data_IF_994873526592
#
_entry.id   IF_994873526592
#
_cell.length_a   1.000
_cell.length_b   1.000
_cell.length_c   1.000
_cell.angle_alpha   90.00
_cell.angle_beta   90.00
_cell.angle_gamma   90.00
#
_symmetry.space_group_name_H-M   'P 1'
#
loop_
_entity.id
_entity.type
_entity.pdbx_description
1 polymer ?
#
# COMPACT_ATOMS: atom_id res chain seq x y z
N UNK A 1 1.19 -6.56 2.54
CA UNK A 1 1.76 -6.67 0.70
C UNK A 1 3.24 -7.37 1.28
N UNK A 2 4.02 -7.30 1.53
CA UNK A 2 5.41 -8.41 1.63
C UNK A 2 5.49 -9.74 2.60
N UNK A 3 4.62 -9.33 3.09
CA UNK A 3 4.03 -10.82 4.25
C UNK A 3 3.17 -11.94 3.54
N UNK A 4 2.61 -11.69 2.13
CA UNK A 4 1.61 -12.08 1.20
C UNK A 4 0.15 -11.42 1.87
N UNK A 5 -0.52 -10.79 3.24
CA UNK A 5 -1.16 -10.07 4.05
C UNK A 5 -2.03 -9.20 3.26
N UNK A 6 -2.68 -9.48 2.43
CA UNK A 6 -3.73 -8.04 1.70
C UNK A 6 -4.04 -7.06 2.80
N UNK A 7 -4.03 -5.71 2.62
CA UNK A 7 -3.92 -4.65 3.09
C UNK A 7 -5.29 -3.91 3.09
N UNK A 8 -5.71 -3.42 4.18
CA UNK A 8 -6.72 -2.47 4.04
C UNK A 8 -6.32 -1.26 4.29
N UNK A 9 -5.85 0.19 3.83
CA UNK A 9 -5.12 1.21 3.75
C UNK A 9 -5.63 2.27 3.45
N UNK A 10 -5.27 3.65 4.10
CA UNK A 10 -5.51 4.51 3.76
C UNK A 10 -5.26 5.29 1.91
N UNK A 11 -6.09 5.76 1.36
CA UNK A 11 -5.87 6.72 -0.08
C UNK A 11 -4.99 7.81 0.10
N UNK A 12 -3.47 7.62 0.15
CA UNK A 12 -2.71 8.45 -0.01
C UNK A 12 -2.30 8.70 -1.29
N UNK A 13 -0.83 9.20 -1.41
CA UNK A 13 0.05 9.54 -2.60
C UNK A 13 0.60 8.41 -3.22
N UNK A 14 1.48 7.72 -1.80
CA UNK A 14 2.39 6.87 -1.96
C UNK A 14 1.61 5.51 -1.87
N UNK A 15 0.85 4.67 -1.02
CA UNK A 15 0.24 3.48 -0.83
C UNK A 15 -0.25 2.70 -1.77
N UNK A 16 -1.58 3.84 -2.47
CA UNK A 16 -1.96 3.17 -4.09
C UNK A 16 -0.62 2.44 -4.85
N UNK A 17 0.16 3.20 -5.54
CA UNK A 17 1.52 2.53 -5.90
C UNK A 17 2.00 1.32 -5.40
N UNK A 18 1.89 1.06 -3.79
CA UNK A 18 2.72 0.37 -3.34
C UNK A 18 2.05 -0.86 -3.03
N UNK A 19 0.50 -0.38 -2.82
CA UNK A 19 -0.47 -1.77 -2.87
C UNK A 19 -0.72 -2.45 -3.94
N UNK A 20 -0.45 -1.63 -5.44
CA UNK A 20 -0.98 -2.00 -6.84
C UNK A 20 -2.44 -3.07 -6.70
N UNK A 21 -3.53 -2.55 -6.42
CA UNK A 21 -4.69 -3.78 -6.40
C UNK A 21 -4.80 -4.70 -5.97
N UNK A 22 -3.65 -5.00 -5.02
CA UNK A 22 -3.21 -6.63 -4.18
C UNK A 22 -4.23 -5.91 -2.90
N UNK A 23 -4.53 -4.74 -2.57
CA UNK A 23 -4.92 -4.37 -1.58
C UNK A 23 -6.77 -3.61 -1.46
N UNK A 24 -6.87 -3.14 -0.19
CA UNK A 24 -8.04 -2.32 -0.40
C UNK A 24 -7.84 -0.89 0.00
N UNK A 25 -8.25 0.22 -0.77
CA UNK A 25 -7.99 1.12 -0.84
C UNK A 25 -9.21 2.10 0.19
N UNK A 26 -9.37 2.55 1.25
CA UNK A 26 -10.06 3.28 1.83
C UNK A 26 -10.17 5.23 1.46
N UNK A 27 -11.30 5.51 1.53
CA UNK A 27 -11.08 7.39 1.79
C UNK A 27 -10.71 7.58 3.12
N UNK A 28 -10.18 8.80 3.35
CA UNK A 28 -9.44 9.76 4.14
C UNK A 28 -10.84 10.88 4.69
N UNK A 29 -11.18 10.63 5.68
CA UNK A 29 -11.97 12.07 5.75
C UNK A 29 -11.50 13.53 6.43
N UNK A 30 -10.31 13.25 6.70
CA UNK A 30 -9.23 14.25 6.72
C UNK A 30 -7.85 14.02 6.48
N UNK A 31 -7.08 15.17 6.89
CA UNK A 31 -5.88 14.81 7.07
C UNK A 31 -5.18 15.97 7.69
N UNK A 32 -4.53 14.78 8.88
CA UNK A 32 -4.07 15.81 10.20
C UNK A 32 -2.27 15.81 10.03
N UNK A 33 -1.64 16.99 10.33
CA UNK A 33 -0.95 17.66 10.35
C UNK A 33 -0.63 17.52 12.02
N UNK A 34 0.45 16.59 12.21
CA UNK A 34 0.90 16.21 13.95
C UNK A 34 1.82 17.54 14.15
N UNK A 35 2.38 18.51 14.76
CA UNK A 35 3.18 19.53 15.31
C UNK A 35 3.22 20.35 14.26
N UNK A 36 2.49 20.63 13.40
CA UNK A 36 2.96 21.60 12.15
C UNK A 36 4.27 20.72 11.04
N UNK A 37 3.99 19.80 11.45
CA UNK A 37 5.05 19.44 9.94
C UNK A 37 4.55 18.55 8.93
N UNK A 38 4.56 19.92 8.17
CA UNK A 38 3.95 19.62 6.70
C UNK A 38 4.88 18.41 5.70
N UNK A 39 5.66 18.03 6.66
CA UNK A 39 6.02 16.54 6.07
C UNK A 39 5.40 15.30 5.96
N UNK A 40 4.78 15.33 7.08
CA UNK A 40 4.52 14.17 7.73
C UNK A 40 2.33 14.15 7.94
N UNK A 41 1.93 15.10 6.72
CA UNK A 41 0.50 15.00 6.78
C UNK A 41 0.17 13.43 6.70
N UNK A 42 -0.75 12.72 7.78
CA UNK A 42 -1.04 12.03 8.48
C UNK A 42 -3.11 11.57 7.86
N UNK A 43 -3.26 10.45 7.14
CA UNK A 43 -4.52 10.51 6.49
C UNK A 43 -5.46 10.23 7.41
N UNK A 44 -6.50 10.51 7.89
CA UNK A 44 -7.79 10.18 9.03
C UNK A 44 -8.75 9.51 8.56
N UNK A 45 -8.42 8.10 8.29
CA UNK A 45 -9.85 7.38 7.86
C UNK A 45 -10.79 7.51 7.77
N UNK A 46 -11.43 7.33 6.98
CA UNK A 46 -13.37 7.33 6.88
C UNK A 46 -13.71 6.14 7.72
N UNK A 47 -13.86 6.17 9.48
CA UNK A 47 -14.35 4.97 9.83
C UNK A 47 -15.25 4.17 8.98
N UNK A 48 -16.55 5.04 8.63
CA UNK A 48 -17.50 4.40 7.98
C UNK A 48 -17.20 3.01 7.09
N UNK A 49 -16.34 4.04 5.90
CA UNK A 49 -15.45 2.79 4.82
C UNK A 49 -14.69 2.01 5.54
N UNK A 50 -14.14 2.17 6.22
CA UNK A 50 -12.83 1.12 6.70
C UNK A 50 -13.99 0.17 7.67
N UNK A 51 -15.21 0.43 8.18
CA UNK A 51 -15.92 -0.64 8.54
C UNK A 51 -16.28 -1.83 7.50
N UNK A 52 -17.24 -1.31 6.51
CA UNK A 52 -17.24 -1.77 5.13
C UNK A 52 -16.06 -2.73 4.62
N UNK A 53 -15.14 -2.10 4.53
CA UNK A 53 -13.57 -2.92 4.16
C UNK A 53 -13.39 -4.03 4.75
N UNK A 54 -13.17 -3.75 6.19
CA UNK A 54 -13.14 -4.52 6.98
C UNK A 54 -14.25 -6.01 6.89
N UNK A 55 -15.49 -5.68 6.81
CA UNK A 55 -17.08 -6.45 6.75
C UNK A 55 -16.60 -7.24 5.34
N UNK A 56 -15.70 -6.71 4.44
CA UNK A 56 -15.70 -7.48 3.04
C UNK A 56 -14.54 -8.39 3.16
N UNK A 57 -13.59 -7.91 4.16
CA UNK A 57 -12.70 -8.95 4.12
C UNK A 57 -12.53 -10.12 5.00
N UNK A 58 -13.71 -9.61 5.84
CA UNK A 58 -14.15 -10.94 6.56
C UNK A 58 -15.02 -12.06 6.22
N UNK A 59 -15.66 -11.63 4.87
CA UNK A 59 -16.31 -12.29 4.36
C UNK A 59 -15.98 -13.03 3.40
N UNK A 60 -14.59 -12.70 2.85
CA UNK A 60 -13.53 -12.97 1.82
C UNK A 60 -12.38 -14.19 2.80
N UNK A 61 -12.63 -14.15 3.82
CA UNK A 61 -11.91 -15.12 4.77
C UNK A 61 -12.74 -15.81 5.33
N UNK A 62 -13.87 -15.78 5.35
CA UNK A 62 -14.44 -17.20 6.10
C UNK A 62 -15.47 -17.52 5.36
N UNK A 63 -15.84 -17.25 4.28
CA UNK A 63 -16.75 -17.97 3.20
C UNK A 63 -16.19 -18.28 1.65
N UNK A 64 -15.18 -17.58 1.26
CA UNK A 64 -14.26 -17.72 -0.25
C UNK A 64 -13.34 -18.36 -0.39
N UNK A 65 -12.15 -18.69 0.76
CA UNK A 65 -11.21 -18.87 0.49
C UNK A 65 -10.17 -18.55 -0.39
N UNK A 66 -10.40 -17.22 -1.18
CA UNK A 66 -9.35 -16.48 -1.77
C UNK A 66 -8.73 -16.08 -1.40
N UNK A 67 -8.25 -15.85 -0.18
CA UNK A 67 -7.06 -15.66 0.61
C UNK A 67 -5.85 -15.77 0.10
N UNK A 68 -6.00 -17.28 0.00
CA UNK A 68 -4.75 -17.94 -0.66
C UNK A 68 -4.23 -17.01 -2.02
N UNK A 69 -5.08 -17.22 -2.83
CA UNK A 69 -5.00 -16.30 -4.36
C UNK A 69 -4.23 -14.73 -4.14
N UNK A 70 -5.04 -14.30 -3.47
CA UNK A 70 -4.71 -12.81 -2.53
C UNK A 70 -3.30 -12.70 -2.28
N UNK A 71 -3.48 -13.38 -1.55
CA UNK A 71 -1.45 -13.57 -0.32
C UNK A 71 -0.51 -13.73 -1.77
N UNK A 72 -0.42 -14.64 -2.57
CA UNK A 72 0.54 -14.55 -3.79
C UNK A 72 0.45 -13.28 -4.33
N UNK A 73 -0.51 -13.07 -5.13
CA UNK A 73 -0.49 -11.71 -5.67
C UNK A 73 0.37 -10.41 -4.91
N UNK A 74 0.31 -10.38 -3.81
CA UNK A 74 0.79 -9.24 -2.63
C UNK A 74 2.34 -9.66 -3.10
N UNK A 75 2.47 -10.61 -2.59
CA UNK A 75 4.12 -11.37 -2.76
C UNK A 75 4.78 -10.87 -4.27
N UNK A 76 3.74 -11.20 -5.00
CA UNK A 76 4.31 -11.18 -6.34
C UNK A 76 4.50 -9.97 -7.05
N UNK A 77 3.58 -8.69 -6.34
CA UNK A 77 3.57 -6.95 -6.27
C UNK A 77 4.86 -6.77 -6.07
N UNK A 78 5.63 -7.05 -4.75
CA UNK A 78 6.67 -6.68 -4.32
C UNK A 78 7.74 -7.54 -4.72
N UNK A 79 7.83 -8.81 -5.29
CA UNK A 79 8.99 -9.46 -6.25
C UNK A 79 8.84 -8.16 -7.10
N UNK A 80 8.29 -7.89 -7.89
CA UNK A 80 8.53 -7.47 -9.51
C UNK A 80 8.35 -5.85 -9.53
N UNK A 81 7.64 -5.09 -8.15
CA UNK A 81 7.93 -3.56 -8.13
C UNK A 81 8.62 -3.33 -7.25
N UNK A 82 8.99 -3.58 -5.87
CA UNK A 82 9.39 -2.98 -4.91
C UNK A 82 10.19 -3.41 -4.25
N UNK A 83 11.48 -3.81 -5.06
CA UNK A 83 12.39 -4.36 -4.15
C UNK A 83 13.64 -2.97 -4.08
N UNK A 84 14.13 -3.51 -2.88
CA UNK A 84 15.34 -2.29 -2.65
C UNK A 84 16.38 -2.50 -3.44
N UNK A 85 16.94 -3.69 -4.22
CA UNK A 85 17.33 -3.88 -4.95
C UNK A 85 17.38 -2.80 -6.85
N UNK A 86 15.93 -2.56 -7.04
CA UNK A 86 15.42 -1.75 -8.08
C UNK A 86 15.93 -0.22 -7.81
N UNK A 87 15.79 -0.15 -6.22
CA UNK A 87 16.07 1.72 -5.95
C UNK A 87 17.85 2.04 -5.91
N UNK A 88 18.03 0.59 -5.99
CA UNK A 88 19.53 0.93 -5.08
C UNK A 88 19.95 0.81 -6.96
N UNK A 89 19.85 0.26 -7.90
CA UNK A 89 20.12 0.55 -9.49
C UNK A 89 20.08 1.59 -10.10
N UNK A 90 18.49 2.46 -9.73
CA UNK A 90 18.18 3.67 -10.52
C UNK A 90 18.81 4.41 -9.81
N UNK A 91 18.88 4.69 -8.43
CA UNK A 91 20.08 5.54 -7.99
C UNK A 91 21.19 5.50 -8.36
N UNK A 92 21.99 4.51 -8.79
CA UNK A 92 23.31 3.89 -9.24
C UNK A 92 23.46 4.91 -10.60
N UNK A 93 22.49 4.46 -11.47
CA UNK A 93 22.03 4.97 -12.49
C UNK A 93 21.71 6.24 -13.11
N UNK A 94 21.31 7.31 -12.08
CA UNK A 94 21.02 8.76 -11.95
C UNK A 94 22.06 9.22 -11.08
N UNK A 95 23.07 8.61 -10.49
CA UNK A 95 24.24 9.16 -9.94
C UNK A 95 25.08 9.29 -11.13
N UNK A 96 25.38 8.20 -12.36
CA UNK A 96 26.56 7.87 -13.62
C UNK A 96 26.32 9.19 -14.50
N UNK A 97 25.14 8.92 -14.52
CA UNK A 97 24.15 9.99 -15.89
C UNK A 97 24.60 11.47 -15.48
N UNK A 98 24.67 12.07 -14.01
CA UNK A 98 24.59 13.27 -13.43
C UNK A 98 26.23 13.52 -13.08
N UNK A 99 26.73 12.72 -13.44
CA UNK A 99 28.38 13.14 -13.49
C UNK A 99 29.08 12.79 -14.03
N UNK A 100 28.08 12.37 -15.55
CA UNK A 100 29.15 12.58 -17.17
C UNK A 100 29.02 14.34 -17.46
#
# INVERSE_FOLDING_TARGET
AATGTPSIAPRNSAIPEVLNGTGELIQNTALMNQALDNGHLRPTVDVWEMSQAWERAYIRWKDSGEELTKDQDCIDNIYNNFLWQDKRDSFHEIIKNTLK
#
